data_IF_506555726992
#
_entry.id   IF_506555726992
#
_cell.length_a   1.000
_cell.length_b   1.000
_cell.length_c   1.000
_cell.angle_alpha   90.00
_cell.angle_beta   90.00
_cell.angle_gamma   90.00
#
_symmetry.space_group_name_H-M   'P 1'
#
loop_
_entity.id
_entity.type
_entity.pdbx_description
1 polymer ?
#
# COMPACT_ATOMS: atom_id res chain seq x y z
N UNK A 1 -2.35 -13.48 8.31
CA UNK A 1 -2.34 -12.02 9.56
C UNK A 1 -3.75 -11.95 9.82
N UNK A 2 -5.09 -12.43 9.85
CA UNK A 2 -5.97 -12.83 10.78
C UNK A 2 -6.08 -13.15 12.21
N UNK A 3 -5.16 -14.84 12.41
CA UNK A 3 -5.29 -15.32 13.39
C UNK A 3 -4.68 -14.50 14.48
N UNK A 4 -3.11 -14.25 13.91
CA UNK A 4 -1.89 -13.34 14.87
C UNK A 4 -2.78 -12.49 15.21
N UNK A 5 -2.96 -11.12 14.35
CA UNK A 5 -4.37 -9.82 14.74
C UNK A 5 -5.36 -10.11 16.17
N UNK A 6 -5.79 -11.10 16.00
CA UNK A 6 -7.12 -11.50 17.07
C UNK A 6 -6.17 -11.52 18.63
N UNK A 7 -5.31 -11.90 18.55
CA UNK A 7 -4.10 -11.99 19.99
C UNK A 7 -3.61 -10.57 20.11
N UNK A 8 -2.53 -9.96 19.05
CA UNK A 8 -1.68 -9.26 19.11
C UNK A 8 -2.04 -7.57 18.44
N UNK A 9 -2.47 -6.75 18.88
CA UNK A 9 -2.55 -5.51 17.91
C UNK A 9 -1.63 -4.91 17.73
N UNK A 10 -1.54 -4.90 15.93
CA UNK A 10 -0.46 -3.97 15.64
C UNK A 10 -0.40 -2.89 16.33
N UNK A 11 0.71 -2.08 16.98
CA UNK A 11 1.24 -1.07 17.07
C UNK A 11 1.49 0.05 16.62
N UNK A 12 0.29 0.10 15.58
CA UNK A 12 -0.15 2.07 14.94
C UNK A 12 -1.31 2.71 15.60
N UNK A 13 -1.07 3.87 15.19
CA UNK A 13 -1.79 5.16 15.98
C UNK A 13 -2.30 4.60 17.61
N UNK A 14 -3.88 4.77 17.54
CA UNK A 14 -4.27 4.80 19.04
C UNK A 14 -3.73 3.65 20.01
N UNK A 15 -2.98 2.20 18.74
CA UNK A 15 -2.63 1.43 19.89
C UNK A 15 -1.00 1.40 20.15
N UNK A 16 -0.37 2.26 19.58
CA UNK A 16 0.96 2.86 19.63
C UNK A 16 1.66 2.36 21.23
N UNK A 17 2.87 1.49 21.33
CA UNK A 17 3.26 1.40 22.00
C UNK A 17 4.79 0.91 22.24
N UNK A 18 5.52 1.57 23.11
CA UNK A 18 7.40 1.39 23.35
C UNK A 18 7.68 -0.30 23.12
N UNK A 19 8.46 -0.56 22.31
CA UNK A 19 8.96 -2.04 22.42
C UNK A 19 8.78 -2.68 20.99
N UNK A 20 8.52 -1.85 20.03
CA UNK A 20 8.21 -2.17 18.45
C UNK A 20 9.60 -1.59 17.59
N UNK A 21 10.19 -1.10 18.55
CA UNK A 21 11.67 -0.66 17.37
C UNK A 21 11.66 1.21 17.68
N UNK A 22 12.32 1.74 16.61
CA UNK A 22 12.16 3.31 16.71
C UNK A 22 10.63 3.76 15.65
N UNK A 23 10.26 4.10 15.92
CA UNK A 23 8.94 4.81 15.68
C UNK A 23 9.61 6.17 14.54
N UNK A 24 8.25 6.14 13.38
CA UNK A 24 8.68 6.54 12.38
C UNK A 24 7.52 7.99 12.75
N UNK A 25 7.56 9.39 11.65
CA UNK A 25 6.08 10.36 11.96
C UNK A 25 4.70 9.35 11.18
N UNK A 26 3.78 9.55 11.22
CA UNK A 26 2.54 8.54 10.98
C UNK A 26 2.41 8.86 9.42
N UNK A 27 2.50 10.34 9.01
CA UNK A 27 2.46 10.78 7.72
C UNK A 27 3.63 10.19 6.75
N UNK A 28 4.65 10.32 7.12
CA UNK A 28 5.94 9.70 6.65
C UNK A 28 5.53 8.40 6.18
N UNK A 29 5.34 7.52 7.42
CA UNK A 29 5.03 6.02 7.04
C UNK A 29 4.03 6.16 6.24
N UNK A 30 3.22 6.18 6.55
CA UNK A 30 1.63 6.39 5.55
C UNK A 30 2.25 6.25 4.26
N UNK A 31 2.65 7.39 4.01
CA UNK A 31 3.14 7.81 2.42
C UNK A 31 4.58 6.65 1.86
N UNK A 32 4.95 6.21 2.67
CA UNK A 32 6.22 5.14 2.36
C UNK A 32 5.64 3.92 2.19
N UNK A 33 4.73 3.17 2.76
CA UNK A 33 3.99 2.40 2.61
C UNK A 33 2.81 2.14 1.26
N UNK A 34 2.06 3.39 0.85
CA UNK A 34 1.11 3.18 -0.09
C UNK A 34 1.52 3.81 -1.25
N UNK A 35 3.16 4.59 -0.92
CA UNK A 35 3.68 4.86 -2.61
C UNK A 35 4.58 3.69 -3.66
N UNK A 36 4.57 2.55 -3.12
CA UNK A 36 4.66 1.47 -3.90
C UNK A 36 3.83 0.94 -4.68
N UNK A 37 2.47 0.94 -4.13
CA UNK A 37 1.45 0.45 -4.59
C UNK A 37 1.27 1.50 -6.24
N UNK A 38 1.46 2.86 -6.03
CA UNK A 38 1.53 3.88 -6.98
C UNK A 38 2.39 3.51 -8.08
N UNK A 39 3.52 3.99 -7.40
CA UNK A 39 4.74 3.25 -8.31
C UNK A 39 4.78 2.41 -9.34
N UNK A 40 4.67 0.93 -8.34
CA UNK A 40 4.71 -0.05 -9.53
C UNK A 40 3.81 -0.63 -10.67
N UNK A 41 2.54 -0.29 -9.98
CA UNK A 41 1.57 0.11 -10.98
C UNK A 41 1.78 1.05 -12.20
N UNK A 42 2.35 1.98 -11.54
CA UNK A 42 2.43 3.13 -13.11
C UNK A 42 3.52 2.67 -13.82
N UNK A 43 4.86 2.16 -13.15
CA UNK A 43 6.60 1.73 -14.19
C UNK A 43 5.86 0.48 -14.49
N UNK A 44 5.32 -0.57 -13.98
CA UNK A 44 5.19 -1.88 -14.83
C UNK A 44 4.14 -2.28 -15.25
N UNK A 45 2.65 -1.36 -15.38
CA UNK A 45 1.85 -1.57 -16.35
C UNK A 45 1.67 -1.80 -18.03
N UNK A 46 2.66 -0.30 -18.27
CA UNK A 46 2.96 -0.06 -19.60
C UNK A 46 3.80 -1.21 -20.10
N UNK A 47 4.93 -1.89 -19.54
CA UNK A 47 5.68 -3.46 -19.62
C UNK A 47 4.60 -4.43 -20.27
N UNK A 48 3.35 -4.59 -19.67
CA UNK A 48 2.25 -5.41 -20.09
C UNK A 48 1.47 -5.55 -21.85
N UNK A 49 2.05 -6.70 -21.99
CA UNK A 49 1.65 -7.33 -23.23
C UNK A 49 -0.01 -6.50 -23.96
N UNK A 50 -0.81 -6.30 -23.12
CA UNK A 50 -1.89 -5.67 -22.96
C UNK A 50 -2.32 -4.47 -22.25
N UNK A 51 -1.11 -3.45 -22.20
CA UNK A 51 -1.15 -2.12 -21.74
C UNK A 51 -1.79 -1.16 -22.21
N UNK A 52 -2.06 -1.08 -23.81
CA UNK A 52 -2.81 -0.29 -24.67
C UNK A 52 -4.10 -0.42 -24.58
N UNK A 53 -4.72 -1.71 -24.02
CA UNK A 53 -5.93 -2.61 -24.23
C UNK A 53 -6.89 -1.58 -22.92
N UNK A 54 -8.00 -1.05 -24.12
CA UNK A 54 -8.83 0.25 -23.04
C UNK A 54 -9.53 -0.57 -21.78
N UNK A 55 -9.76 -1.66 -22.01
CA UNK A 55 -9.90 -2.41 -20.94
C UNK A 55 -9.40 -2.30 -19.43
N UNK A 56 -7.97 -3.16 -19.84
CA UNK A 56 -7.24 -2.83 -18.99
C UNK A 56 -6.57 -1.37 -18.27
N UNK A 57 -6.57 -0.24 -19.47
CA UNK A 57 -6.28 0.81 -18.83
C UNK A 57 -7.94 1.41 -18.10
N UNK A 58 -9.22 0.75 -18.52
CA UNK A 58 -10.19 1.62 -17.44
C UNK A 58 -9.82 0.92 -16.10
N UNK A 59 -9.49 -0.56 -15.86
CA UNK A 59 -9.27 -0.79 -14.70
C UNK A 59 -7.62 -0.88 -13.91
N UNK A 60 -6.45 0.02 -14.64
CA UNK A 60 -5.52 1.24 -13.77
C UNK A 60 -6.51 2.11 -13.55
N UNK A 61 -6.86 2.94 -14.40
CA UNK A 61 -7.71 3.89 -13.85
C UNK A 61 -8.31 4.29 -12.77
N UNK A 62 -9.53 3.08 -12.19
CA UNK A 62 -10.16 2.46 -11.43
C UNK A 62 -8.93 2.23 -10.00
N UNK A 63 -8.13 1.49 -10.39
CA UNK A 63 -7.14 1.65 -9.53
C UNK A 63 -6.45 2.23 -8.83
N UNK A 64 -6.01 3.13 -9.68
CA UNK A 64 -5.24 4.73 -9.01
C UNK A 64 -5.88 5.77 -8.69
N UNK A 65 -7.72 5.79 -9.07
CA UNK A 65 -8.58 6.65 -8.24
C UNK A 65 -9.09 6.06 -6.90
N UNK A 66 -8.45 4.97 -6.31
CA UNK A 66 -8.23 4.74 -4.73
C UNK A 66 -8.07 4.97 -4.08
#
# INVERSE_FOLDING_TARGET
TFIPTTFIRVPYGRHSRAGWGPSISPRLAWFLMESPTLWMSTLLFPLGRMSSNPTSLILLMVFLAH
#
